data_IF_940919177737
#
_entry.id   IF_940919177737
#
_cell.length_a   1.000
_cell.length_b   1.000
_cell.length_c   1.000
_cell.angle_alpha   90.00
_cell.angle_beta   90.00
_cell.angle_gamma   90.00
#
_symmetry.space_group_name_H-M   'P 1'
#
loop_
_entity.id
_entity.type
_entity.pdbx_description
1 polymer ?
#
# COMPACT_ATOMS: atom_id res chain seq x y z
N UNK A 1 10.97 -6.19 -4.14
CA UNK A 1 9.82 -7.61 -4.12
C UNK A 1 10.09 -8.96 -4.46
N UNK A 2 9.15 -10.39 -3.94
CA UNK A 2 9.33 -10.90 -4.04
C UNK A 2 7.93 -11.69 -5.24
N UNK A 3 8.58 -12.44 -6.09
CA UNK A 3 6.99 -12.52 -6.63
C UNK A 3 7.49 -14.02 -7.44
N UNK A 4 6.51 -14.95 -7.37
CA UNK A 4 6.62 -16.69 -7.88
C UNK A 4 5.63 -16.43 -9.26
N UNK A 5 6.66 -16.89 -10.59
CA UNK A 5 5.99 -17.00 -11.26
C UNK A 5 4.74 -17.99 -11.94
N UNK A 6 4.47 -18.69 -10.27
CA UNK A 6 3.11 -19.87 -10.27
C UNK A 6 2.43 -19.26 -9.73
N UNK A 7 2.20 -17.82 -9.19
CA UNK A 7 1.19 -17.02 -8.52
C UNK A 7 0.30 -16.30 -9.64
N UNK A 8 -1.05 -16.29 -9.44
CA UNK A 8 -2.07 -15.07 -9.74
C UNK A 8 -1.72 -13.96 -9.04
N UNK A 9 -2.04 -12.71 -9.68
CA UNK A 9 -1.84 -11.42 -9.25
C UNK A 9 -2.73 -10.55 -9.84
N UNK A 10 -2.73 -9.79 -8.76
CA UNK A 10 -3.44 -8.67 -9.06
C UNK A 10 -2.94 -7.30 -8.76
N UNK A 11 -2.90 -6.13 -9.22
CA UNK A 11 -2.02 -5.16 -9.11
C UNK A 11 -3.60 -3.65 -9.02
N UNK A 12 -3.21 -3.07 -7.81
CA UNK A 12 -4.26 -2.40 -7.70
C UNK A 12 -3.72 -0.18 -7.98
N UNK A 13 -4.16 0.63 -8.90
CA UNK A 13 -4.28 1.47 -9.29
C UNK A 13 -2.94 1.56 -9.82
N UNK A 14 -2.52 0.53 -10.63
CA UNK A 14 -1.29 1.03 -11.69
C UNK A 14 -1.19 2.24 -12.84
N UNK A 15 -1.38 3.19 -12.09
CA UNK A 15 -1.38 4.65 -12.82
C UNK A 15 -1.51 3.99 -14.47
N UNK A 16 -0.24 4.10 -15.47
CA UNK A 16 0.08 3.92 -16.55
C UNK A 16 0.33 2.83 -16.76
N UNK A 17 -0.46 1.63 -15.90
CA UNK A 17 0.20 0.03 -16.39
C UNK A 17 1.51 -0.17 -16.80
N UNK A 18 2.31 0.82 -16.61
CA UNK A 18 3.88 -0.03 -16.72
C UNK A 18 4.39 -1.03 -15.39
N UNK A 19 4.04 -0.68 -14.21
CA UNK A 19 4.38 -1.74 -13.80
C UNK A 19 3.74 -3.22 -13.74
N UNK A 20 2.60 -3.13 -14.19
CA UNK A 20 1.86 -4.70 -14.54
C UNK A 20 2.21 -5.02 -15.75
N UNK A 21 2.47 -4.25 -16.94
CA UNK A 21 3.35 -4.86 -18.16
C UNK A 21 4.81 -5.14 -18.04
N UNK A 22 5.76 -4.78 -16.67
CA UNK A 22 6.58 -4.87 -16.54
C UNK A 22 6.62 -5.89 -15.55
N UNK A 23 5.81 -6.48 -14.91
CA UNK A 23 5.33 -7.82 -14.20
C UNK A 23 5.18 -8.61 -15.31
N UNK A 24 4.05 -8.88 -16.71
CA UNK A 24 3.73 -9.60 -16.84
C UNK A 24 5.14 -10.14 -17.86
N UNK A 25 5.99 -9.12 -18.31
CA UNK A 25 6.98 -9.82 -19.23
C UNK A 25 8.31 -9.66 -18.70
N UNK A 26 8.58 -9.80 -17.39
CA UNK A 26 9.87 -10.34 -16.42
C UNK A 26 9.51 -11.04 -15.50
N UNK A 27 8.53 -11.05 -15.43
CA UNK A 27 8.18 -12.02 -13.66
C UNK A 27 7.26 -12.58 -14.23
N UNK A 28 7.05 -13.00 -15.61
CA UNK A 28 5.96 -13.85 -16.00
C UNK A 28 4.61 -14.59 -14.95
N UNK A 29 3.86 -14.21 -14.42
CA UNK A 29 3.39 -14.62 -13.42
C UNK A 29 2.41 -15.90 -13.83
N UNK A 30 1.31 -16.65 -13.64
CA UNK A 30 0.83 -17.95 -13.77
C UNK A 30 -0.50 -17.06 -14.86
N UNK A 31 -0.89 -16.09 -13.67
CA UNK A 31 -2.15 -15.29 -14.37
C UNK A 31 -1.85 -13.54 -13.68
N UNK A 32 -2.08 -12.46 -14.55
CA UNK A 32 -2.20 -10.91 -14.28
C UNK A 32 -3.62 -10.32 -14.29
N UNK A 33 -3.60 -10.26 -13.34
CA UNK A 33 -4.94 -8.64 -13.80
C UNK A 33 -4.60 -7.56 -12.99
N UNK A 34 -4.85 -6.31 -13.72
CA UNK A 34 -4.29 -4.70 -13.53
C UNK A 34 -5.60 -4.46 -13.71
N UNK A 35 -5.25 -3.60 -12.29
CA UNK A 35 -6.43 -2.26 -12.22
C UNK A 35 -5.74 -0.84 -12.31
N UNK A 36 -6.95 0.14 -12.68
CA UNK A 36 -6.39 1.49 -12.58
C UNK A 36 -7.74 2.51 -12.12
N UNK A 37 -7.52 3.42 -11.26
CA UNK A 37 -8.30 4.21 -10.80
C UNK A 37 -9.12 5.04 -11.41
N UNK A 38 -8.02 5.82 -12.96
CA UNK A 38 -8.74 6.84 -13.66
C UNK A 38 -9.58 5.67 -14.94
N UNK A 39 -10.29 5.94 -15.48
CA UNK A 39 -11.16 5.35 -16.57
C UNK A 39 -10.48 5.29 -17.40
N UNK A 40 -10.58 4.52 -18.82
CA UNK A 40 -9.91 4.01 -20.23
C UNK A 40 -9.47 5.82 -20.46
N UNK A 41 -10.75 6.22 -20.86
CA UNK A 41 -10.44 7.69 -21.66
C UNK A 41 -9.53 8.65 -20.92
N UNK A 42 -9.73 8.61 -19.02
CA UNK A 42 -8.86 9.65 -18.67
C UNK A 42 -7.41 9.07 -18.35
N UNK A 43 -7.12 7.68 -18.47
CA UNK A 43 -5.62 7.43 -18.82
C UNK A 43 -5.14 7.52 -19.66
N UNK A 44 -5.77 7.49 -21.31
CA UNK A 44 -5.17 7.73 -22.33
C UNK A 44 -4.92 9.51 -22.61
N UNK A 45 -5.53 9.78 -21.76
CA UNK A 45 -5.74 11.31 -21.83
C UNK A 45 -4.89 11.78 -21.11
N UNK A 46 -4.07 11.25 -19.97
CA UNK A 46 -3.11 11.62 -18.84
C UNK A 46 -2.26 11.13 -19.39
N UNK A 47 -1.70 10.18 -19.66
CA UNK A 47 -0.21 9.08 -19.90
C UNK A 47 -0.80 8.86 -21.67
N UNK A 48 0.18 9.57 -22.41
CA UNK A 48 0.46 9.37 -23.86
C UNK A 48 0.90 8.12 -23.97
N UNK A 49 2.01 7.68 -23.33
CA UNK A 49 2.88 6.40 -23.17
C UNK A 49 2.48 5.73 -22.08
N UNK A 50 0.88 4.77 -22.16
CA UNK A 50 0.30 3.96 -20.79
C UNK A 50 0.70 1.86 -21.99
N UNK A 51 0.17 1.33 -20.93
CA UNK A 51 0.42 -0.01 -21.16
C UNK A 51 -0.97 -0.35 -21.44
N UNK A 52 -2.21 0.36 -21.88
CA UNK A 52 -3.41 -0.37 -21.81
C UNK A 52 -3.13 -0.97 -22.92
N UNK A 53 -3.45 -0.29 -24.32
CA UNK A 53 -3.18 -1.78 -25.86
C UNK A 53 -2.86 -2.78 -25.43
N UNK A 54 -0.93 -2.71 -25.08
CA UNK A 54 -0.39 -4.03 -24.92
C UNK A 54 -0.58 -4.45 -23.83
N UNK A 55 -0.94 -4.47 -22.61
CA UNK A 55 -1.85 -5.77 -21.63
C UNK A 55 -2.75 -6.15 -22.15
N UNK A 56 -3.80 -5.72 -22.61
CA UNK A 56 -5.01 -6.40 -23.42
C UNK A 56 -4.90 -6.90 -25.03
N UNK A 57 -3.85 -7.00 -25.74
CA UNK A 57 -2.87 -7.63 -26.84
C UNK A 57 -2.71 -8.95 -26.26
N UNK A 58 -2.17 -8.67 -24.84
CA UNK A 58 -1.39 -10.08 -24.38
C UNK A 58 -2.47 -10.67 -23.21
N UNK A 59 -3.72 -10.28 -23.96
CA UNK A 59 -5.01 -11.07 -23.11
C UNK A 59 -4.94 -10.58 -21.80
N UNK A 60 -4.02 -9.69 -21.03
CA UNK A 60 -4.09 -9.28 -19.89
C UNK A 60 -5.56 -8.72 -19.16
N UNK A 61 -6.48 -9.10 -18.22
CA UNK A 61 -7.58 -8.49 -17.49
C UNK A 61 -7.21 -7.30 -17.10
N UNK A 62 -7.63 -5.98 -17.91
CA UNK A 62 -7.40 -4.71 -17.52
C UNK A 62 -8.66 -4.25 -16.95
N UNK A 63 -9.18 -3.82 -15.63
CA UNK A 63 -10.12 -3.16 -14.90
C UNK A 63 -9.58 -1.95 -14.63
N UNK A 64 -10.47 -0.40 -15.65
CA UNK A 64 -10.39 1.01 -15.27
C UNK A 64 -11.54 1.40 -14.60
N UNK A 65 -11.18 2.42 -14.15
CA UNK A 65 -12.22 3.24 -13.04
C UNK A 65 -12.53 2.38 -11.61
N UNK A 66 -11.83 1.37 -11.41
CA UNK A 66 -11.29 0.87 -10.41
C UNK A 66 -11.18 1.26 -9.02
N UNK A 67 -12.04 1.69 -7.92
CA UNK A 67 -11.54 1.96 -6.63
C UNK A 67 -11.44 1.09 -5.93
N UNK A 68 -10.49 1.20 -5.52
CA UNK A 68 -10.57 -0.19 -4.44
C UNK A 68 -11.47 0.28 -3.34
N UNK A 69 -11.48 1.70 -2.66
CA UNK A 69 -12.21 1.79 -1.59
C UNK A 69 -13.62 1.73 -1.82
N UNK A 70 -14.10 1.35 -3.14
CA UNK A 70 -15.47 1.15 -3.74
C UNK A 70 -16.02 0.10 -4.55
N UNK A 71 -16.42 -1.09 -3.69
CA UNK A 71 -16.75 -1.94 -4.05
C UNK A 71 -17.52 -2.51 -5.00
N UNK A 72 -18.60 -1.10 -5.42
CA UNK A 72 -19.42 -1.11 -6.55
C UNK A 72 -18.49 -0.59 -7.56
N UNK A 73 -17.13 -0.27 -7.63
CA UNK A 73 -15.89 -0.28 -9.13
C UNK A 73 -15.30 -1.43 -9.54
N UNK A 74 -15.60 -2.69 -8.72
CA UNK A 74 -14.60 -3.65 -8.73
C UNK A 74 -14.65 -4.13 -10.02
N UNK A 75 -15.90 -3.87 -11.07
CA UNK A 75 -16.07 -4.62 -12.22
C UNK A 75 -16.00 -6.01 -12.48
N UNK A 76 -15.37 -6.71 -13.32
CA UNK A 76 -15.11 -8.09 -13.33
C UNK A 76 -13.74 -9.00 -12.81
N UNK A 77 -13.28 -7.77 -11.74
CA UNK A 77 -12.71 -9.02 -11.15
C UNK A 77 -13.20 -10.08 -9.75
N UNK A 78 -13.25 -11.16 -10.01
CA UNK A 78 -13.33 -12.51 -9.93
C UNK A 78 -12.84 -12.22 -8.25
N UNK A 79 -14.12 -12.53 -7.30
CA UNK A 79 -13.56 -12.72 -6.05
C UNK A 79 -12.69 -14.17 -5.87
N UNK A 80 -11.91 -13.81 -4.54
CA UNK A 80 -10.84 -15.37 -3.81
C UNK A 80 -9.71 -15.95 -5.39
N UNK A 81 -9.16 -15.25 -5.65
CA UNK A 81 -8.30 -15.94 -7.11
C UNK A 81 -6.83 -15.60 -7.69
N UNK A 82 -6.62 -15.00 -6.39
CA UNK A 82 -5.47 -13.71 -6.60
C UNK A 82 -4.44 -15.02 -5.52
N UNK A 83 -3.29 -15.37 -5.64
CA UNK A 83 -2.13 -15.68 -4.54
C UNK A 83 -1.45 -14.17 -4.35
N UNK A 84 -1.34 -13.57 -5.00
CA UNK A 84 -0.90 -11.94 -4.46
C UNK A 84 -1.34 -10.78 -4.75
N UNK A 85 -1.97 -10.05 -4.13
CA UNK A 85 -2.44 -8.53 -5.18
C UNK A 85 -1.24 -7.33 -4.01
N UNK A 86 -1.15 -6.56 -5.50
CA UNK A 86 0.09 -5.90 -5.38
C UNK A 86 -1.06 -4.33 -5.49
N UNK A 87 -0.59 -3.56 -3.87
CA UNK A 87 -0.92 -1.84 -4.15
C UNK A 87 0.87 -1.25 -4.52
N UNK A 88 0.91 -0.51 -5.63
CA UNK A 88 2.64 -0.32 -6.01
C UNK A 88 2.81 1.82 -5.76
N UNK A 89 3.12 1.79 -4.82
CA UNK A 89 3.23 3.56 -4.54
C UNK A 89 1.82 4.00 -4.56
N UNK A 90 1.04 3.54 -3.32
CA UNK A 90 -0.06 4.00 -3.22
C UNK A 90 -0.10 5.21 -2.23
N UNK A 91 -1.38 6.45 -2.84
CA UNK A 91 -1.05 7.45 -2.16
C UNK A 91 -2.47 7.98 -2.45
N UNK A 92 -3.44 8.75 -1.35
CA UNK A 92 -4.99 9.75 -1.76
C UNK A 92 -4.66 10.67 -3.57
N UNK A 93 -5.25 11.03 -4.18
CA UNK A 93 -5.44 11.91 -4.99
C UNK A 93 -5.27 13.49 -4.23
N UNK A 94 -4.57 14.29 -5.20
CA UNK A 94 -4.31 15.69 -4.59
C UNK A 94 -5.99 16.03 -4.37
N UNK A 95 -6.62 16.86 -3.22
CA UNK A 95 -7.85 17.82 -3.38
C UNK A 95 -7.39 18.41 -4.08
N UNK A 96 -8.34 18.77 -5.35
CA UNK A 96 -8.80 19.84 -6.50
C UNK A 96 -9.83 20.84 -5.75
N UNK A 97 -10.65 20.35 -4.68
CA UNK A 97 -11.28 21.34 -4.16
C UNK A 97 -10.92 21.52 -2.53
N UNK A 98 -11.11 22.91 -1.89
CA UNK A 98 -11.18 23.09 -0.98
C UNK A 98 -12.16 22.98 -0.25
N UNK A 99 -13.44 22.29 -0.75
CA UNK A 99 -14.51 22.17 0.03
C UNK A 99 -14.61 20.12 0.33
N UNK A 100 -13.48 19.97 -0.38
CA UNK A 100 -13.22 18.15 -0.29
C UNK A 100 -12.49 18.16 0.87
N UNK A 101 -11.56 19.12 0.80
CA UNK A 101 -10.04 18.75 1.45
C UNK A 101 -11.20 19.36 2.92
N UNK A 102 -11.77 20.28 3.67
CA UNK A 102 -12.61 20.44 4.81
C UNK A 102 -13.38 19.44 5.41
N UNK A 103 -14.23 18.68 3.94
CA UNK A 103 -15.11 17.71 4.51
C UNK A 103 -14.25 16.38 4.45
N UNK A 104 -13.26 15.85 3.76
CA UNK A 104 -12.15 14.89 4.37
C UNK A 104 -11.27 14.88 5.11
N UNK A 105 -10.62 15.87 5.78
CA UNK A 105 -9.56 16.64 6.67
C UNK A 105 -10.23 17.05 7.61
N UNK A 106 -12.09 17.47 8.30
CA UNK A 106 -11.95 17.66 9.26
C UNK A 106 -11.43 17.66 10.89
N UNK A 107 -11.67 16.44 10.98
CA UNK A 107 -10.94 15.13 12.40
C UNK A 107 -9.69 14.66 12.19
N UNK A 108 -8.99 14.66 10.96
CA UNK A 108 -8.20 13.75 10.38
C UNK A 108 -7.48 14.27 9.42
N UNK A 109 -6.20 14.17 9.92
CA UNK A 109 -5.21 14.69 8.64
C UNK A 109 -5.09 13.68 6.70
N UNK A 110 -4.32 14.67 6.05
CA UNK A 110 -3.80 13.72 4.86
C UNK A 110 -3.45 12.24 5.14
N UNK A 111 -2.66 12.30 6.09
CA UNK A 111 -1.21 11.30 6.42
C UNK A 111 -2.62 9.84 6.90
N UNK A 112 -3.72 10.37 7.98
CA UNK A 112 -4.63 9.36 7.89
C UNK A 112 -5.52 8.94 7.23
N UNK A 113 -5.95 9.50 6.31
CA UNK A 113 -6.42 9.64 4.69
C UNK A 113 -5.54 8.50 4.38
N UNK A 114 -3.92 8.61 4.08
CA UNK A 114 -3.52 7.41 3.41
C UNK A 114 -3.46 5.80 4.26
N UNK A 115 -3.17 6.04 5.81
CA UNK A 115 -3.54 4.77 6.32
C UNK A 115 -4.64 4.32 6.19
N UNK A 116 -6.48 5.33 5.96
CA UNK A 116 -7.62 4.63 5.94
C UNK A 116 -7.73 3.95 4.30
N UNK A 117 -6.99 4.60 3.51
CA UNK A 117 -6.59 3.47 2.11
C UNK A 117 -5.75 2.53 1.75
N UNK A 118 -5.02 2.42 2.86
CA UNK A 118 -3.71 1.14 2.77
C UNK A 118 -4.82 0.34 3.77
N UNK A 119 -5.78 0.42 4.79
CA UNK A 119 -6.38 -0.63 5.62
C UNK A 119 -7.76 -0.72 4.81
N UNK A 120 -8.09 0.14 3.92
CA UNK A 120 -9.12 -1.01 3.05
C UNK A 120 -8.62 -1.63 2.40
N UNK A 121 -7.44 -1.56 1.45
CA UNK A 121 -7.07 -1.93 0.42
C UNK A 121 -6.36 -3.11 1.32
N UNK A 122 -6.17 -3.58 2.27
CA UNK A 122 -5.85 -4.66 3.05
C UNK A 122 -6.73 -5.68 3.49
N UNK A 123 -8.17 -4.77 3.58
CA UNK A 123 -9.34 -5.42 4.51
C UNK A 123 -9.92 -6.14 3.01
N UNK A 124 -10.36 -5.25 1.84
CA UNK A 124 -11.03 -5.97 0.35
C UNK A 124 -9.41 -7.11 -0.01
N UNK A 125 -8.19 -7.19 0.12
CA UNK A 125 -7.25 -7.91 -0.46
C UNK A 125 -7.52 -9.35 0.24
N UNK A 126 -8.13 -9.28 1.87
CA UNK A 126 -8.05 -10.42 2.49
C UNK A 126 -10.07 -11.18 2.28
N UNK A 127 -10.34 -10.12 2.28
CA UNK A 127 -11.79 -10.37 2.43
C UNK A 127 -12.47 -10.71 0.99
N UNK A 128 -12.47 -10.30 -0.25
CA UNK A 128 -12.48 -10.07 -1.57
C UNK A 128 -11.79 -11.13 -2.63
N UNK A 129 -10.17 -10.89 -2.52
CA UNK A 129 -9.46 -10.87 -3.89
C UNK A 129 -8.73 -12.11 -3.71
N UNK A 130 -8.17 -12.52 -2.15
CA UNK A 130 -6.85 -13.60 -1.94
C UNK A 130 -7.80 -14.64 -2.13
N UNK A 131 -7.02 -15.69 -2.80
CA UNK A 131 -7.68 -17.52 -2.76
C UNK A 131 -7.14 -17.87 -1.46
N UNK A 132 -7.89 -18.18 -0.61
CA UNK A 132 -7.73 -18.56 0.68
C UNK A 132 -6.94 -19.66 0.33
N UNK A 133 -6.54 -20.51 0.02
CA UNK A 133 -5.66 -21.83 -0.29
C UNK A 133 -4.53 -21.47 -1.40
N UNK A 134 -4.76 -20.20 -2.13
CA UNK A 134 -3.40 -19.92 -2.17
C UNK A 134 -2.44 -18.97 -1.50
N UNK A 135 -1.73 -17.86 -1.84
CA UNK A 135 -0.01 -17.67 -1.37
C UNK A 135 -0.88 -16.53 -0.21
N UNK A 136 -1.52 -16.04 -0.24
CA UNK A 136 -2.80 -15.18 0.78
C UNK A 136 -1.43 -14.26 0.97
N UNK A 137 -1.20 -13.13 0.22
CA UNK A 137 -0.21 -12.32 -0.18
C UNK A 137 -0.67 -10.93 -0.41
N UNK A 138 -1.27 -10.08 0.55
CA UNK A 138 -1.07 -8.53 0.19
C UNK A 138 0.39 -8.04 -0.16
N UNK A 139 0.50 -7.27 -0.89
CA UNK A 139 2.00 -6.37 -0.74
C UNK A 139 1.25 -4.47 -1.19
N UNK A 140 2.04 -3.88 -0.23
CA UNK A 140 2.30 -2.43 0.03
C UNK A 140 3.50 -2.23 -0.44
N UNK A 141 3.86 -1.27 -1.80
CA UNK A 141 5.17 -0.96 -1.75
C UNK A 141 5.33 0.62 -1.41
N UNK A 142 6.35 1.14 -0.78
CA UNK A 142 6.17 2.77 -0.84
C UNK A 142 8.05 3.12 -0.16
N UNK A 143 7.59 4.53 -0.23
CA UNK A 143 8.61 5.09 -0.44
C UNK A 143 9.37 5.08 1.23
N UNK A 144 10.59 5.25 1.64
CA UNK A 144 11.16 5.33 2.75
C UNK A 144 11.52 6.72 3.40
N UNK A 145 10.60 7.58 2.90
CA UNK A 145 11.25 8.98 3.88
C UNK A 145 9.36 9.87 3.94
N UNK A 146 9.78 10.88 4.64
CA UNK A 146 8.67 11.61 4.62
C UNK A 146 7.42 12.04 3.56
N UNK A 147 6.93 12.18 3.20
CA UNK A 147 5.66 11.84 4.26
C UNK A 147 5.41 10.07 4.67
N UNK A 148 5.77 9.54 3.92
CA UNK A 148 5.23 7.99 3.38
C UNK A 148 5.92 7.05 4.99
N UNK A 149 6.95 7.68 5.42
CA UNK A 149 7.21 6.91 6.72
C UNK A 149 6.37 6.94 8.24
N UNK A 150 5.34 8.17 7.63
CA UNK A 150 4.70 8.33 8.92
C UNK A 150 3.44 7.83 9.00
N UNK A 151 2.96 6.99 7.89
CA UNK A 151 1.79 5.89 7.72
C UNK A 151 1.85 4.70 8.25
N UNK A 152 3.23 4.59 8.97
CA UNK A 152 3.16 3.00 10.08
C UNK A 152 2.69 2.10 9.51
N UNK A 153 3.05 1.73 8.27
CA UNK A 153 2.40 0.74 7.05
C UNK A 153 2.94 -0.86 7.74
N UNK A 154 4.22 -0.84 8.59
CA UNK A 154 4.35 -2.07 9.34
C UNK A 154 3.93 -2.24 10.62
N UNK A 155 3.08 -1.38 11.33
CA UNK A 155 2.92 -1.34 12.67
C UNK A 155 1.35 -1.21 12.91
N UNK A 156 0.59 -0.37 12.00
CA UNK A 156 -0.80 -0.05 12.96
C UNK A 156 -1.57 -0.10 11.64
N UNK A 157 -1.51 -0.42 10.19
CA UNK A 157 -2.74 -1.14 10.01
C UNK A 157 -3.28 -2.09 10.05
N UNK A 158 -2.49 -2.98 10.83
CA UNK A 158 -3.01 -4.04 11.35
C UNK A 158 -3.85 -4.86 12.33
N UNK A 159 -3.78 -3.55 13.14
CA UNK A 159 -4.43 -3.40 14.36
C UNK A 159 -5.80 -3.87 14.39
N UNK A 160 -6.26 -5.10 15.10
CA UNK A 160 -7.88 -5.42 15.36
C UNK A 160 -8.06 -5.85 13.78
N UNK A 161 -7.67 -6.67 12.75
CA UNK A 161 -7.95 -7.68 11.81
C UNK A 161 -8.25 -8.80 11.46
N UNK A 162 -6.96 -9.35 12.30
CA UNK A 162 -6.69 -10.45 12.28
C UNK A 162 -5.46 -11.07 10.67
N UNK A 163 -5.25 -9.53 10.14
CA UNK A 163 -4.26 -9.46 9.37
C UNK A 163 -2.63 -9.23 10.49
N UNK A 164 -1.31 -10.05 9.53
CA UNK A 164 -0.31 -9.96 9.86
C UNK A 164 0.96 -9.11 9.50
N UNK A 165 1.53 -7.80 9.36
CA UNK A 165 2.48 -8.08 8.78
C UNK A 165 3.51 -9.04 9.08
N UNK A 166 4.28 -9.54 7.34
CA UNK A 166 5.04 -10.82 8.10
C UNK A 166 6.72 -10.18 7.63
N UNK A 167 6.77 -8.78 7.45
CA UNK A 167 8.00 -8.11 7.29
C UNK A 167 8.18 -7.88 5.49
N UNK A 168 9.66 -6.94 5.07
CA UNK A 168 9.81 -6.05 4.14
C UNK A 168 11.16 -6.86 3.22
N UNK A 169 11.06 -6.07 2.37
CA UNK A 169 12.26 -6.26 1.67
C UNK A 169 12.45 -4.62 0.42
N UNK A 170 13.22 -5.04 0.67
CA UNK A 170 13.73 -4.00 -0.76
C UNK A 170 13.30 -4.01 -1.92
N UNK A 171 12.40 -2.55 -2.34
CA UNK A 171 12.33 -2.33 -4.35
C UNK A 171 13.55 -1.86 -4.72
N UNK A 172 13.54 -3.17 -5.69
CA UNK A 172 14.93 -3.00 -6.73
C UNK A 172 14.19 -2.75 -8.34
N UNK A 173 13.89 -1.29 -8.70
CA UNK A 173 13.49 -0.90 -10.21
C UNK A 173 13.85 -1.89 -11.08
N UNK A 174 15.17 -2.48 -10.67
CA UNK A 174 16.08 -2.94 -12.01
C UNK A 174 15.11 -4.58 -12.38
N UNK A 175 14.62 -4.99 -11.65
CA UNK A 175 13.73 -5.94 -11.54
C UNK A 175 12.76 -5.85 -12.09
N UNK A 176 12.32 -4.37 -12.49
CA UNK A 176 11.04 -4.26 -13.42
C UNK A 176 11.85 -3.49 -14.37
N UNK A 177 12.18 -4.37 -15.29
CA UNK A 177 12.55 -2.93 -16.95
C UNK A 177 10.99 -3.01 -17.59
N UNK A 178 11.16 -1.24 -17.73
CA UNK A 178 9.98 -0.41 -18.58
C UNK A 178 9.12 -0.13 -17.41
N UNK A 179 9.21 -0.26 -16.23
CA UNK A 179 8.80 0.76 -15.16
C UNK A 179 8.74 1.65 -15.17
N UNK A 180 7.63 2.67 -15.36
CA UNK A 180 8.08 4.22 -15.14
C UNK A 180 7.58 4.75 -13.60
N UNK A 181 8.37 5.45 -12.55
CA UNK A 181 7.57 5.68 -11.59
C UNK A 181 7.55 6.87 -11.97
N UNK A 182 5.83 7.09 -11.83
CA UNK A 182 5.34 8.48 -11.76
C UNK A 182 5.77 9.48 -10.54
N UNK A 183 6.56 10.48 -10.39
CA UNK A 183 6.71 11.18 -9.36
C UNK A 183 5.72 12.51 -9.37
N UNK A 184 4.56 12.71 -7.80
CA UNK A 184 3.84 13.56 -8.00
C UNK A 184 5.05 14.95 -7.84
N UNK A 185 4.39 16.16 -7.79
CA UNK A 185 4.89 17.13 -7.70
C UNK A 185 5.76 17.30 -6.22
N UNK A 186 5.12 16.76 -5.51
CA UNK A 186 5.59 17.16 -3.83
C UNK A 186 6.92 16.29 -3.73
N UNK A 187 7.15 15.07 -4.51
CA UNK A 187 8.37 14.48 -4.72
C UNK A 187 9.71 15.05 -5.44
N UNK A 188 10.11 15.86 -5.71
CA UNK A 188 10.97 16.78 -6.78
C UNK A 188 12.37 16.51 -5.77
N UNK A 189 12.28 15.90 -4.55
CA UNK A 189 13.56 15.79 -4.19
C UNK A 189 13.85 15.28 -3.31
N UNK A 190 12.94 13.69 -3.38
CA UNK A 190 13.23 12.27 -3.25
C UNK A 190 14.44 11.88 -4.34
N UNK A 191 15.28 11.82 -3.86
CA UNK A 191 16.25 10.44 -5.02
C UNK A 191 15.69 9.28 -5.01
N UNK A 192 15.43 9.19 -6.35
CA UNK A 192 15.04 8.08 -6.77
C UNK A 192 15.00 6.52 -6.38
N UNK A 193 13.88 5.73 -6.47
CA UNK A 193 13.88 4.50 -6.97
C UNK A 193 14.42 3.65 -5.01
N UNK A 194 14.47 4.34 -3.72
CA UNK A 194 14.16 3.85 -2.64
C UNK A 194 13.48 3.26 -2.32
N UNK A 195 12.06 2.04 -2.37
CA UNK A 195 11.12 1.77 -1.64
C UNK A 195 11.13 0.31 -0.77
N UNK A 196 10.51 0.16 -0.19
CA UNK A 196 10.38 -0.93 0.88
C UNK A 196 9.13 -1.65 0.54
N UNK A 197 8.52 -3.09 0.01
CA UNK A 197 7.44 -3.62 -0.25
C UNK A 197 7.28 -4.68 0.84
N UNK A 198 6.43 -3.79 1.34
CA UNK A 198 5.57 -4.47 2.78
C UNK A 198 5.16 -5.56 2.67
N UNK A 199 4.70 -7.03 2.89
CA UNK A 199 4.40 -8.32 2.88
C UNK A 199 3.08 -8.09 4.45
N UNK A 200 2.07 -8.66 4.19
CA UNK A 200 0.59 -8.94 5.00
C UNK A 200 0.42 -10.36 4.07
N UNK A 201 -0.24 -11.07 5.79
CA UNK A 201 -0.90 -12.20 5.58
C UNK A 201 -1.54 -12.93 6.87
N UNK A 202 -3.02 -13.48 6.41
CA UNK A 202 -3.55 -13.96 7.86
C UNK A 202 -2.24 -15.39 8.16
N UNK A 203 -1.43 -15.58 7.65
CA UNK A 203 -0.85 -16.56 7.96
C UNK A 203 0.56 -16.05 8.64
N UNK A 204 0.92 -15.53 10.12
CA UNK A 204 1.73 -15.30 10.74
C UNK A 204 3.29 -15.83 10.62
N UNK A 205 3.00 -17.07 10.23
CA UNK A 205 4.52 -18.30 10.27
C UNK A 205 4.56 -18.21 8.71
N UNK A 206 4.19 -17.70 7.71
CA UNK A 206 4.53 -17.70 5.85
C UNK A 206 5.71 -18.03 5.74
N UNK A 207 5.63 -19.30 4.80
CA UNK A 207 6.85 -19.53 4.35
C UNK A 207 8.15 -18.63 3.55
N UNK A 208 7.65 -17.12 3.24
CA UNK A 208 8.69 -16.08 2.91
C UNK A 208 9.09 -15.48 3.74
N UNK A 209 8.82 -15.87 5.26
CA UNK A 209 9.57 -15.10 6.20
C UNK A 209 10.73 -14.86 5.74
N UNK A 210 11.62 -16.16 5.79
CA UNK A 210 12.93 -16.54 5.43
C UNK A 210 13.82 -15.66 4.14
N UNK A 211 12.82 -14.75 3.47
CA UNK A 211 13.38 -13.89 2.28
C UNK A 211 13.02 -12.67 3.14
N UNK A 212 12.61 -12.17 3.77
CA UNK A 212 12.28 -10.94 4.30
C UNK A 212 12.74 -10.22 5.70
N UNK A 213 13.22 -9.45 5.72
CA UNK A 213 13.75 -8.58 6.80
C UNK A 213 12.39 -8.50 7.87
N UNK A 214 12.40 -9.08 9.11
CA UNK A 214 11.70 -9.05 9.78
C UNK A 214 11.05 -8.27 10.73
N UNK A 215 10.21 -7.95 11.09
CA UNK A 215 9.15 -7.08 12.00
C UNK A 215 10.69 -6.94 12.88
N UNK A 216 10.67 -4.89 13.46
CA UNK A 216 11.51 -4.93 14.14
C UNK A 216 11.05 -4.92 15.57
N UNK A 217 11.82 -5.87 16.57
CA UNK A 217 11.55 -5.53 17.98
C UNK A 217 11.39 -4.15 18.39
N UNK A 218 10.45 -3.20 19.09
CA UNK A 218 10.34 -1.69 19.93
C UNK A 218 10.45 -2.09 21.11
N UNK A 219 10.78 -2.93 21.95
CA UNK A 219 10.40 -3.13 23.18
C UNK A 219 11.36 -2.13 23.73
N UNK A 220 12.35 -2.02 23.87
CA UNK A 220 13.18 -0.81 24.36
C UNK A 220 13.41 0.10 23.65
N UNK A 221 12.12 0.83 22.94
CA UNK A 221 12.19 2.21 22.42
C UNK A 221 11.05 2.37 22.10
N UNK A 222 10.87 2.97 20.91
CA UNK A 222 9.54 3.45 20.82
C UNK A 222 8.98 3.21 19.25
N UNK A 223 8.20 2.57 18.77
CA UNK A 223 7.67 1.81 17.86
C UNK A 223 6.89 3.48 16.77
N UNK A 224 6.14 3.91 17.63
CA UNK A 224 5.89 5.10 16.73
C UNK A 224 6.82 5.87 16.08
N UNK A 225 7.76 6.64 16.49
CA UNK A 225 8.87 6.82 16.36
C UNK A 225 10.03 6.25 15.51
N UNK A 226 9.68 4.48 15.56
CA UNK A 226 10.65 3.75 14.65
C UNK A 226 12.45 3.74 15.96
N UNK A 227 12.55 4.30 17.21
CA UNK A 227 13.46 4.18 17.82
C UNK A 227 13.69 2.97 18.37
N UNK A 228 14.98 2.24 18.21
CA UNK A 228 15.28 0.84 18.41
C UNK A 228 15.26 0.66 19.61
N UNK A 229 15.89 1.83 20.49
CA UNK A 229 16.34 1.84 21.56
C UNK A 229 16.46 3.07 22.59
N UNK A 230 16.55 2.80 24.01
CA UNK A 230 15.83 3.93 24.76
C UNK A 230 16.75 3.81 26.00
N UNK A 231 18.07 4.17 26.35
CA UNK A 231 18.60 3.20 27.50
C UNK A 231 18.41 3.88 28.88
N UNK A 232 17.91 5.47 28.85
CA UNK A 232 17.78 6.01 30.34
C UNK A 232 16.74 6.34 30.19
N UNK A 233 15.65 6.97 31.32
CA UNK A 233 14.70 7.41 32.06
C UNK A 233 14.67 8.87 31.68
N UNK A 234 16.14 9.74 31.40
CA UNK A 234 15.84 11.08 30.85
C UNK A 234 15.99 11.51 29.22
N UNK A 235 16.55 9.68 28.36
CA UNK A 235 16.26 9.79 27.03
C UNK A 235 14.62 9.55 26.94
N UNK A 236 14.15 8.13 27.39
CA UNK A 236 12.86 8.15 27.07
C UNK A 236 12.01 9.18 27.46
N UNK A 237 12.27 10.33 28.28
CA UNK A 237 11.85 11.65 28.67
C UNK A 237 11.82 12.86 27.68
N UNK A 238 13.12 12.83 27.16
CA UNK A 238 13.36 13.96 26.23
C UNK A 238 12.95 13.07 24.59
N UNK A 239 12.62 12.36 24.67
CA UNK A 239 12.14 11.49 23.61
C UNK A 239 10.66 11.79 23.34
N UNK A 240 9.76 11.65 24.42
CA UNK A 240 8.28 12.08 24.47
C UNK A 240 8.60 13.38 24.44
N UNK A 241 8.88 14.21 24.62
CA UNK A 241 8.84 15.84 24.38
C UNK A 241 9.48 16.52 23.11
N UNK A 242 9.99 15.08 22.51
CA UNK A 242 10.46 15.57 21.45
C UNK A 242 9.07 16.00 20.17
N UNK A 243 9.38 17.15 19.39
CA UNK A 243 8.81 17.68 18.52
C UNK A 243 8.08 16.52 17.42
N UNK A 244 9.00 15.26 17.39
CA UNK A 244 9.24 14.09 16.34
C UNK A 244 7.70 13.41 17.25
N UNK A 245 8.57 13.41 18.33
CA UNK A 245 7.47 11.88 18.78
C UNK A 245 5.45 12.48 18.99
N UNK A 246 5.68 14.27 19.48
CA UNK A 246 4.56 14.80 19.25
C UNK A 246 3.62 14.75 18.27
N UNK A 247 4.35 14.75 16.44
CA UNK A 247 3.73 15.46 15.50
C UNK A 247 3.14 13.28 15.14
N UNK A 248 4.05 12.61 15.40
CA UNK A 248 3.40 10.86 15.42
C UNK A 248 2.56 10.61 16.70
N UNK A 249 2.28 10.90 17.68
CA UNK A 249 1.82 10.63 18.63
C UNK A 249 0.19 11.17 17.90
N UNK A 250 0.39 12.69 17.92
CA UNK A 250 -0.51 13.10 16.86
C UNK A 250 -1.72 12.26 15.79
N UNK A 251 -0.64 12.08 14.80
CA UNK A 251 -1.45 10.80 13.92
C UNK A 251 -1.86 9.77 14.35
N UNK A 252 -1.27 9.13 15.15
CA UNK A 252 -1.74 7.86 16.26
C UNK A 252 -3.10 7.92 16.91
N UNK A 253 -3.44 9.37 17.56
CA UNK A 253 -4.95 9.71 17.78
C UNK A 253 -5.36 10.06 16.89
N UNK A 254 -4.94 10.23 15.39
CA UNK A 254 -6.07 10.46 14.51
C UNK A 254 -6.63 9.44 13.99
N UNK A 255 -5.57 8.36 13.90
CA UNK A 255 -5.59 7.13 13.68
C UNK A 255 -6.90 6.15 14.54
N UNK A 256 -6.21 6.36 15.98
CA UNK A 256 -7.73 5.55 16.61
C UNK A 256 -8.70 6.24 16.56
N UNK A 257 -9.24 7.45 16.45
CA UNK A 257 -10.50 8.09 16.03
C UNK A 257 -11.08 7.19 14.87
N UNK A 258 -10.25 7.45 13.73
CA UNK A 258 -10.43 6.82 12.63
C UNK A 258 -11.24 5.39 12.69
N UNK A 259 -10.43 4.56 13.11
CA UNK A 259 -10.67 2.87 13.53
C UNK A 259 -11.90 2.82 14.06
N UNK A 260 -12.51 3.35 15.09
CA UNK A 260 -14.12 4.04 15.34
C UNK A 260 -15.15 4.89 14.95
N UNK A 261 -14.71 5.76 14.15
CA UNK A 261 -15.24 6.06 13.26
C UNK A 261 -15.68 6.98 12.26
N UNK A 262 -14.46 6.28 11.46
CA UNK A 262 -14.71 6.69 9.83
C UNK A 262 -14.88 5.08 9.33
N UNK A 263 -16.41 5.90 8.39
CA UNK A 263 -17.47 4.48 7.96
C UNK A 263 -16.50 4.13 7.10
N UNK A 264 -15.63 4.22 6.33
CA UNK A 264 -14.47 3.58 5.75
C UNK A 264 -13.88 2.76 5.97
N UNK A 265 -13.81 2.35 7.13
CA UNK A 265 -12.80 1.60 8.01
C UNK A 265 -13.94 0.45 9.05
N UNK A 266 -15.39 0.94 9.28
CA UNK A 266 -16.03 -0.03 9.88
C UNK A 266 -16.04 -1.19 9.01
N UNK A 267 -15.59 -2.55 9.32
CA UNK A 267 -15.45 -3.97 9.37
C UNK A 267 -15.28 -4.71 10.40
N UNK A 268 -16.46 -5.55 10.82
CA UNK A 268 -16.42 -6.49 11.67
C UNK A 268 -17.14 -5.65 12.82
N UNK A 269 -18.41 -5.88 13.60
CA UNK A 269 -19.07 -6.15 14.54
C UNK A 269 -18.81 -7.93 15.08
#
# INVERSE_FOLDING_TARGET
MIINPAWRILTIGDGDLSFSASVWQHQKPAHLSATVLDSADELCAKYRHNQLAFLQQQSVNVCTGFDITDPTSWGEINNYQFDLVIFQFPLVPNFTDASDYQRYCQHISVNTLNRILLRQYLTHCFSQFLDPDGANLAVITSKDVKPYLHWQIDTTLTQQSGIYYIGKKQFEINQFPGYQIRNVDRDKHVKDTQGWSYFFSTYPEHSIKSDLELPINYQSGCPLCRVKHLSTTDEQTAHTHSKRHQDMLHYEQQWQWALHHHPAIKLGS
#
